data_IF_741123830405
#
_entry.id   IF_741123830405
#
_cell.length_a   1.000
_cell.length_b   1.000
_cell.length_c   1.000
_cell.angle_alpha   90.00
_cell.angle_beta   90.00
_cell.angle_gamma   90.00
#
_symmetry.space_group_name_H-M   'P 1'
#
loop_
_entity.id
_entity.type
_entity.pdbx_description
1 polymer ?
#
# COMPACT_ATOMS: atom_id res chain seq x y z
N UNK A 1 56.25 24.35 22.24
CA UNK A 1 54.40 24.53 21.91
C UNK A 1 54.47 24.37 20.08
N UNK A 2 53.37 23.22 20.30
CA UNK A 2 53.25 22.09 20.11
C UNK A 2 53.34 21.12 18.93
N UNK A 3 53.51 20.13 19.23
CA UNK A 3 53.68 18.76 18.98
C UNK A 3 52.61 17.99 18.24
N UNK A 4 52.21 17.95 16.64
CA UNK A 4 51.19 18.29 16.18
C UNK A 4 51.15 16.35 15.97
N UNK A 5 50.19 15.55 16.43
CA UNK A 5 50.40 14.05 16.97
C UNK A 5 49.01 13.97 15.60
N UNK A 6 49.68 13.57 14.28
CA UNK A 6 49.54 12.80 13.28
C UNK A 6 48.71 11.31 13.72
N UNK A 7 47.68 11.05 14.49
CA UNK A 7 46.98 9.53 14.37
C UNK A 7 46.72 9.45 13.05
N UNK A 8 47.80 8.27 12.53
CA UNK A 8 47.74 7.47 12.07
C UNK A 8 47.00 6.56 12.40
N UNK A 9 45.59 6.80 11.34
CA UNK A 9 44.40 5.60 11.41
C UNK A 9 45.28 3.98 10.64
N UNK A 10 45.00 3.21 11.63
CA UNK A 10 46.04 1.68 10.92
C UNK A 10 44.92 1.48 9.88
N UNK A 11 45.83 0.79 9.19
CA UNK A 11 45.06 -0.03 7.62
C UNK A 11 43.64 -0.85 7.75
N UNK A 12 44.15 -1.92 8.94
CA UNK A 12 42.99 -2.50 8.97
C UNK A 12 41.52 -2.28 9.32
N UNK A 13 41.71 -0.98 10.40
CA UNK A 13 40.46 -0.02 10.60
C UNK A 13 39.69 0.56 9.62
N UNK A 14 40.40 0.73 8.34
CA UNK A 14 39.97 1.38 7.29
C UNK A 14 39.56 0.50 6.05
N UNK A 15 39.86 -0.73 6.44
CA UNK A 15 39.21 -1.86 5.44
C UNK A 15 37.54 -2.24 6.52
N UNK A 16 37.93 -2.59 7.44
CA UNK A 16 36.76 -2.88 8.62
C UNK A 16 35.79 -2.26 8.47
N UNK A 17 36.15 -0.66 8.50
CA UNK A 17 35.05 0.53 8.62
C UNK A 17 34.33 0.58 6.67
N UNK A 18 35.66 0.10 6.26
CA UNK A 18 34.75 0.14 4.96
C UNK A 18 33.62 -1.25 4.46
N UNK A 19 34.27 -2.46 5.03
CA UNK A 19 33.43 -3.72 4.93
C UNK A 19 31.82 -3.35 6.03
N UNK A 20 31.82 -2.87 7.16
CA UNK A 20 30.35 -2.45 7.55
C UNK A 20 30.04 -1.58 6.70
N UNK A 21 30.02 -0.44 6.20
CA UNK A 21 29.60 0.36 5.35
C UNK A 21 29.26 0.10 3.83
N UNK A 22 29.91 -1.14 3.41
CA UNK A 22 29.36 -2.15 2.45
C UNK A 22 28.34 -2.78 2.66
N UNK A 23 28.49 -3.55 4.08
CA UNK A 23 27.68 -4.35 4.11
C UNK A 23 25.71 -3.44 4.79
N UNK A 24 26.02 -2.29 5.29
CA UNK A 24 24.57 -1.58 5.57
C UNK A 24 24.13 -0.76 4.52
N UNK A 25 25.05 -0.96 3.26
CA UNK A 25 24.38 -0.02 2.13
C UNK A 25 23.42 -1.11 1.05
N UNK A 26 24.27 -2.68 1.43
CA UNK A 26 23.28 -4.04 1.02
C UNK A 26 21.28 -3.86 1.43
N UNK A 27 20.68 -2.98 1.97
CA UNK A 27 19.80 -3.23 2.39
C UNK A 27 18.95 -2.49 1.67
N UNK A 28 19.04 -3.25 0.40
CA UNK A 28 17.80 -2.67 -0.42
C UNK A 28 16.37 -3.30 0.07
N UNK A 29 15.47 -2.53 0.45
CA UNK A 29 14.43 -2.70 1.48
C UNK A 29 13.74 -3.20 -0.17
N UNK A 30 13.23 -4.13 -0.59
CA UNK A 30 12.00 -4.33 -1.58
C UNK A 30 10.79 -3.51 -1.78
N UNK A 31 10.49 -2.69 -1.98
CA UNK A 31 8.95 -2.05 -1.79
C UNK A 31 7.99 -2.85 -2.89
N UNK A 32 6.96 -3.33 -2.43
CA UNK A 32 6.14 -3.45 -3.31
C UNK A 32 5.34 -1.83 -3.88
N UNK A 33 4.74 -2.10 -5.56
CA UNK A 33 4.92 -0.73 -6.11
C UNK A 33 3.55 -0.34 -5.69
N UNK A 34 3.39 1.19 -6.20
CA UNK A 34 1.91 0.98 -5.22
C UNK A 34 1.19 1.46 -6.21
N UNK A 35 -0.35 1.47 -6.33
CA UNK A 35 -1.62 1.18 -7.12
C UNK A 35 -2.39 2.59 -6.78
N UNK A 36 -2.25 3.86 -6.94
CA UNK A 36 -2.94 4.68 -6.49
C UNK A 36 -3.68 5.35 -6.87
N UNK A 37 -4.66 4.58 -7.95
CA UNK A 37 -5.82 4.64 -8.49
C UNK A 37 -6.32 4.02 -8.94
N UNK A 38 -7.95 4.02 -10.00
CA UNK A 38 -8.05 3.31 -10.81
C UNK A 38 -7.29 2.83 -12.03
N UNK A 39 -7.03 1.72 -12.53
CA UNK A 39 -5.67 1.13 -13.19
C UNK A 39 -4.37 1.37 -13.17
N UNK A 40 -4.07 1.91 -11.99
CA UNK A 40 -2.72 1.85 -11.78
C UNK A 40 -2.07 2.87 -12.18
N UNK A 41 -0.88 3.16 -11.68
CA UNK A 41 0.12 4.29 -12.07
C UNK A 41 -0.17 4.37 -13.64
N UNK A 42 -0.10 5.67 -14.48
CA UNK A 42 -0.56 5.99 -15.68
C UNK A 42 -1.83 5.33 -16.07
N UNK A 43 -2.86 5.17 -15.26
CA UNK A 43 -3.90 4.47 -15.70
C UNK A 43 -3.95 3.44 -16.68
N UNK A 44 -2.89 2.38 -16.90
CA UNK A 44 -2.30 1.30 -18.02
C UNK A 44 -3.24 0.06 -17.58
N UNK A 45 -3.58 -0.03 -16.27
CA UNK A 45 -4.14 -1.36 -15.94
C UNK A 45 -2.79 -2.61 -15.68
N UNK A 46 -1.88 -2.57 -15.89
CA UNK A 46 -0.32 -2.97 -16.11
C UNK A 46 -0.21 -3.07 -14.77
N UNK A 47 0.43 -4.73 -14.31
CA UNK A 47 1.46 -4.49 -13.57
C UNK A 47 2.64 -5.51 -14.09
N UNK A 48 3.48 -4.83 -12.98
CA UNK A 48 4.96 -5.48 -13.39
C UNK A 48 5.14 -7.34 -12.58
N UNK A 49 4.18 -7.48 -11.65
CA UNK A 49 4.38 -8.65 -10.58
C UNK A 49 3.66 -10.00 -11.72
N UNK A 50 5.08 -10.96 -11.18
CA UNK A 50 4.99 -11.84 -11.99
C UNK A 50 4.60 -13.25 -10.40
N UNK A 51 4.58 -14.42 -11.29
CA UNK A 51 4.03 -15.93 -10.36
C UNK A 51 2.85 -15.59 -9.81
N UNK A 52 1.86 -15.22 -10.25
CA UNK A 52 0.39 -15.38 -9.68
C UNK A 52 -0.08 -17.23 -10.19
N UNK A 53 -0.41 -17.60 -9.64
CA UNK A 53 -1.35 -19.15 -9.99
C UNK A 53 -2.30 -18.88 -10.90
N UNK A 54 -2.22 -19.82 -11.79
CA UNK A 54 -3.50 -19.72 -12.90
C UNK A 54 -4.48 -20.73 -12.68
N UNK A 55 -4.42 -20.69 -11.36
CA UNK A 55 -5.91 -21.81 -10.72
C UNK A 55 -5.58 -21.00 -9.60
N UNK A 56 -6.83 -20.40 -9.36
CA UNK A 56 -7.18 -19.99 -7.71
C UNK A 56 -8.13 -20.71 -7.06
N UNK A 57 -7.92 -21.38 -5.80
CA UNK A 57 -8.52 -21.88 -4.67
C UNK A 57 -8.98 -21.35 -3.32
N UNK A 58 -9.38 -21.37 -2.67
CA UNK A 58 -9.84 -20.79 -0.87
C UNK A 58 -8.72 -20.44 -0.41
N UNK A 59 -7.46 -21.65 -0.13
CA UNK A 59 -6.30 -21.59 0.62
C UNK A 59 -4.98 -20.34 -0.13
N UNK A 60 -5.59 -20.09 -1.58
CA UNK A 60 -4.54 -19.04 -1.97
C UNK A 60 -4.73 -17.83 -1.51
N UNK A 61 -6.29 -17.57 -1.06
CA UNK A 61 -6.27 -15.53 -0.70
C UNK A 61 -5.23 -15.91 0.69
N UNK A 62 -4.55 -14.81 0.93
CA UNK A 62 -3.53 -14.32 1.92
C UNK A 62 -4.79 -13.90 3.07
N UNK A 63 -5.81 -13.35 2.91
CA UNK A 63 -6.84 -12.88 3.59
C UNK A 63 -8.09 -12.40 3.02
N UNK A 64 -9.23 -12.65 3.56
CA UNK A 64 -10.56 -11.94 3.15
C UNK A 64 -11.23 -11.05 4.06
N UNK A 65 -11.79 -9.99 3.45
CA UNK A 65 -11.84 -8.92 4.77
C UNK A 65 -13.75 -8.56 4.12
N UNK A 66 -14.47 -9.07 4.99
CA UNK A 66 -16.00 -8.33 4.85
C UNK A 66 -16.24 -7.01 5.46
N UNK A 67 -16.75 -5.99 4.22
CA UNK A 67 -16.63 -4.91 4.67
C UNK A 67 -18.36 -3.93 4.76
N UNK A 68 -18.51 -3.38 4.95
CA UNK A 68 -20.12 -3.16 5.81
C UNK A 68 -20.83 -1.93 4.35
N UNK A 69 -21.86 -2.74 3.63
CA UNK A 69 -22.53 -1.80 2.66
C UNK A 69 -22.00 -2.23 1.50
N UNK A 70 -22.13 -1.43 0.28
CA UNK A 70 -21.95 -2.26 -0.92
C UNK A 70 -20.65 -0.80 -1.29
N UNK A 71 -19.74 -1.68 -2.12
CA UNK A 71 -19.00 -1.16 -2.67
C UNK A 71 -18.15 -1.78 -4.06
N UNK A 72 -17.98 -0.52 -4.81
CA UNK A 72 -17.66 -0.97 -6.26
C UNK A 72 -16.78 -0.83 -7.09
N UNK A 73 -15.62 0.85 -6.00
CA UNK A 73 -14.62 1.01 -6.27
C UNK A 73 -13.65 0.20 -6.40
N UNK A 74 -12.44 0.00 -7.17
CA UNK A 74 -11.42 -0.33 -6.95
C UNK A 74 -10.31 -0.32 -5.93
N UNK A 75 -9.80 -1.01 -5.05
CA UNK A 75 -8.73 -0.50 -4.42
C UNK A 75 -7.44 -0.25 -4.81
N UNK A 76 -7.40 1.11 -3.72
CA UNK A 76 -5.56 1.57 -4.19
C UNK A 76 -4.65 1.40 -2.93
N UNK A 77 -3.74 1.66 -3.79
CA UNK A 77 -2.65 1.26 -2.28
C UNK A 77 -1.45 2.25 -2.60
N UNK A 78 -0.77 2.40 -1.56
CA UNK A 78 0.37 3.40 -1.07
C UNK A 78 0.77 3.23 -0.06
N UNK A 79 2.02 2.52 -0.16
CA UNK A 79 3.13 1.69 0.65
C UNK A 79 1.92 0.55 1.36
N UNK A 80 2.05 0.98 2.63
CA UNK A 80 1.58 -0.20 3.64
C UNK A 80 -0.06 0.14 3.97
N UNK A 81 -0.48 0.79 2.80
CA UNK A 81 -1.99 1.21 3.21
C UNK A 81 -2.87 1.03 2.13
N UNK A 82 -4.06 0.37 1.74
CA UNK A 82 -4.94 -0.04 1.38
C UNK A 82 -6.59 0.42 1.39
N UNK A 83 -6.47 1.42 0.50
CA UNK A 83 -7.82 2.12 0.48
C UNK A 83 -9.02 1.74 -0.38
N UNK A 84 -9.98 1.40 0.43
CA UNK A 84 -11.22 1.14 -0.31
C UNK A 84 -12.86 1.85 0.03
N UNK A 85 -13.73 1.78 -0.77
CA UNK A 85 -14.77 2.74 -0.45
C UNK A 85 -16.27 1.96 -0.23
N UNK A 86 -16.79 2.06 0.67
CA UNK A 86 -18.23 1.75 0.74
C UNK A 86 -19.70 2.21 1.05
N UNK A 87 -20.83 1.90 0.88
CA UNK A 87 -22.02 3.08 1.05
C UNK A 87 -22.84 2.12 1.80
N UNK A 88 -23.60 2.77 2.69
CA UNK A 88 -24.65 2.07 3.79
C UNK A 88 -25.57 3.05 3.11
N UNK A 89 -26.83 2.55 3.80
CA UNK A 89 -28.00 3.44 3.84
C UNK A 89 -28.38 4.29 2.13
N UNK A 90 -28.31 3.60 1.26
CA UNK A 90 -28.47 4.42 -0.45
C UNK A 90 -27.34 5.63 -0.19
N UNK A 91 -26.15 5.26 0.45
CA UNK A 91 -25.23 6.47 -0.16
C UNK A 91 -25.36 7.48 1.00
N UNK A 92 -26.65 7.40 1.99
CA UNK A 92 -26.16 8.54 2.47
C UNK A 92 -25.10 8.52 4.19
N UNK A 93 -24.61 7.00 3.89
CA UNK A 93 -23.02 7.55 4.71
C UNK A 93 -22.11 6.34 3.65
N UNK A 94 -21.20 7.31 3.65
CA UNK A 94 -20.05 6.44 2.61
C UNK A 94 -18.51 6.80 3.35
N UNK A 95 -18.33 5.44 3.26
CA UNK A 95 -16.95 5.81 4.10
C UNK A 95 -15.63 5.10 3.07
N UNK A 96 -14.64 5.81 3.64
CA UNK A 96 -13.36 5.55 3.47
C UNK A 96 -12.67 4.31 4.31
N UNK A 97 -12.21 3.43 3.80
CA UNK A 97 -11.48 2.43 4.57
C UNK A 97 -9.76 2.37 4.44
N UNK A 98 -8.98 2.60 5.23
CA UNK A 98 -7.66 2.05 5.02
C UNK A 98 -7.09 1.05 5.99
N UNK A 99 -6.76 0.15 5.28
CA UNK A 99 -6.51 -1.04 5.80
C UNK A 99 -4.92 -1.54 5.60
N UNK A 100 -4.65 -2.48 5.85
CA UNK A 100 -3.43 -3.18 6.29
C UNK A 100 -3.57 -4.37 4.98
N UNK A 101 -2.43 -3.94 3.84
CA UNK A 101 -2.70 -4.74 2.71
C UNK A 101 -1.88 -6.42 3.36
N UNK A 102 -1.37 -6.60 3.96
CA UNK A 102 -0.18 -7.84 4.75
C UNK A 102 -1.57 -8.51 5.50
N UNK A 103 -2.50 -7.76 6.00
CA UNK A 103 -3.36 -8.64 7.44
C UNK A 103 -4.79 -8.30 6.93
N UNK A 104 -5.24 -7.30 5.83
CA UNK A 104 -6.55 -6.92 5.85
C UNK A 104 -7.19 -6.38 7.09
N UNK A 105 -6.19 -5.82 8.27
CA UNK A 105 -7.07 -4.95 9.26
C UNK A 105 -7.08 -4.23 8.83
N UNK A 106 -8.28 -3.54 9.58
CA UNK A 106 -8.38 -2.08 9.09
C UNK A 106 -7.51 -0.92 10.41
N UNK A 107 -6.53 -0.36 9.29
CA UNK A 107 -6.00 0.97 10.38
C UNK A 107 -6.65 1.80 10.75
N UNK A 108 -7.70 2.52 9.82
CA UNK A 108 -8.29 3.27 10.07
C UNK A 108 -9.97 3.90 9.19
N UNK A 109 -10.90 4.19 9.12
CA UNK A 109 -12.04 4.77 8.53
C UNK A 109 -12.37 6.02 9.02
N UNK A 110 -13.04 6.55 7.39
CA UNK A 110 -13.73 8.15 7.72
C UNK A 110 -15.05 7.76 6.83
N UNK A 111 -15.81 8.30 7.68
CA UNK A 111 -17.71 8.07 7.42
C UNK A 111 -17.97 9.68 6.69
N UNK A 112 -18.31 9.63 5.64
CA UNK A 112 -18.85 10.83 5.15
C UNK A 112 -20.48 10.85 5.14
N UNK A 113 -21.08 11.73 5.91
CA UNK A 113 -22.95 11.84 5.92
C UNK A 113 -23.37 12.75 4.37
N UNK A 114 -24.01 11.91 3.98
CA UNK A 114 -24.13 12.99 2.39
C UNK A 114 -25.81 12.85 2.38
N UNK A 115 -26.56 13.45 1.68
CA UNK A 115 -28.11 13.26 1.21
C UNK A 115 -28.21 12.14 0.30
N UNK A 116 -29.11 11.33 0.28
CA UNK A 116 -29.33 10.50 -0.64
C UNK A 116 -29.10 11.35 -1.99
N UNK A 117 -28.79 10.66 -2.87
CA UNK A 117 -28.31 11.07 -4.54
C UNK A 117 -29.17 10.04 -5.56
N UNK A 118 -29.29 10.28 -6.87
CA UNK A 118 -29.34 9.74 -7.55
C UNK A 118 -28.17 8.61 -7.94
N UNK A 119 -28.51 7.35 -8.39
CA UNK A 119 -27.58 6.21 -8.41
C UNK A 119 -28.24 5.48 -9.94
N UNK A 120 -27.21 5.52 -10.39
CA UNK A 120 -27.21 4.83 -11.75
C UNK A 120 -27.15 3.22 -11.55
N UNK A 121 -28.53 2.20 -12.25
CA UNK A 121 -28.96 0.91 -12.00
C UNK A 121 -27.56 0.22 -11.81
N UNK A 122 -26.46 0.26 -12.48
CA UNK A 122 -25.36 -0.42 -12.84
C UNK A 122 -24.32 -0.09 -11.54
N UNK A 123 -24.21 0.91 -11.40
CA UNK A 123 -23.40 1.82 -10.10
C UNK A 123 -23.31 1.39 -8.31
N UNK A 124 -22.71 1.75 -7.74
CA UNK A 124 -23.24 2.02 -6.34
C UNK A 124 -22.96 3.53 -5.51
N UNK A 125 -22.75 3.78 -4.88
CA UNK A 125 -22.57 5.58 -4.07
C UNK A 125 -21.12 5.34 -3.99
N UNK A 126 -21.08 3.99 -4.20
CA UNK A 126 -18.90 4.12 -3.83
C UNK A 126 -18.42 3.22 -4.87
N UNK A 127 -18.49 4.09 -5.78
CA UNK A 127 -17.94 3.33 -7.36
C UNK A 127 -16.73 4.35 -7.67
N UNK A 128 -16.41 5.33 -7.08
CA UNK A 128 -15.28 5.97 -7.57
C UNK A 128 -14.34 5.82 -6.29
N UNK A 129 -13.13 4.92 -7.46
CA UNK A 129 -11.55 4.68 -6.49
C UNK A 129 -11.08 6.11 -6.07
N UNK A 130 -10.18 5.64 -4.69
CA UNK A 130 -9.91 6.66 -4.37
C UNK A 130 -8.43 6.85 -4.76
N UNK A 131 -8.27 8.32 -4.86
CA UNK A 131 -6.85 8.35 -5.57
C UNK A 131 -6.33 9.89 -4.85
#
# INVERSE_FOLDING_TARGET
MPRLLFTRVSPPALRTVLGICFTLSALTTLQAENWPRFRGIGGSGISSEKGFPQKWTDQDYAWKKELPGLGHSSPSIWGDNLFVTAAIGEGESRYLFCLDPKTGEEKWRRETKLKKSHKHRKGSWASSTPA
#
